data_IF_135031705126
#
_entry.id   IF_135031705126
#
_cell.length_a   1.000
_cell.length_b   1.000
_cell.length_c   1.000
_cell.angle_alpha   90.00
_cell.angle_beta   90.00
_cell.angle_gamma   90.00
#
_symmetry.space_group_name_H-M   'P 1'
#
loop_
_entity.id
_entity.type
_entity.pdbx_description
1 polymer ?
#
# COMPACT_ATOMS: atom_id res chain seq x y z
N UNK A 1 -16.07 8.16 -13.80
CA UNK A 1 -14.41 8.23 -13.56
C UNK A 1 -14.43 6.73 -14.05
N UNK A 2 -13.56 6.11 -15.11
CA UNK A 2 -13.01 5.27 -15.42
C UNK A 2 -12.30 4.56 -14.61
N UNK A 3 -12.05 2.94 -14.08
CA UNK A 3 -12.11 2.16 -13.32
C UNK A 3 -10.29 2.07 -12.98
N UNK A 4 -9.47 2.72 -14.71
CA UNK A 4 -7.79 2.10 -14.46
C UNK A 4 -7.43 3.57 -13.86
N UNK A 5 -8.00 4.72 -14.11
CA UNK A 5 -7.60 6.07 -13.29
C UNK A 5 -7.30 5.82 -11.83
N UNK A 6 -8.75 5.24 -11.09
CA UNK A 6 -8.39 4.79 -9.54
C UNK A 6 -7.25 3.68 -9.34
N UNK A 7 -7.37 2.90 -10.16
CA UNK A 7 -5.89 1.80 -9.92
C UNK A 7 -4.91 2.77 -10.04
N UNK A 8 -4.28 3.09 -11.68
CA UNK A 8 -2.94 3.79 -11.24
C UNK A 8 -3.10 5.01 -10.39
N UNK A 9 -3.65 5.90 -9.49
CA UNK A 9 -3.65 6.55 -8.46
C UNK A 9 -3.11 5.77 -7.31
N UNK A 10 -4.08 5.02 -7.01
CA UNK A 10 -3.65 4.28 -5.83
C UNK A 10 -2.32 3.36 -5.84
N UNK A 11 -1.85 2.98 -6.86
CA UNK A 11 -0.20 2.23 -7.84
C UNK A 11 0.62 3.71 -7.17
N UNK A 12 0.21 4.91 -7.67
CA UNK A 12 1.24 5.55 -7.47
C UNK A 12 1.26 6.26 -5.72
N UNK A 13 0.22 6.45 -5.08
CA UNK A 13 0.68 6.60 -3.85
C UNK A 13 0.93 5.70 -2.60
N UNK A 14 0.72 4.21 -2.94
CA UNK A 14 1.68 3.31 -2.59
C UNK A 14 3.22 3.25 -2.93
N UNK A 15 3.50 3.84 -4.65
CA UNK A 15 4.85 3.67 -4.35
C UNK A 15 5.52 5.18 -4.02
N UNK A 16 4.82 5.94 -3.95
CA UNK A 16 5.23 6.85 -3.12
C UNK A 16 5.08 7.18 -1.56
N UNK A 17 4.66 6.40 -1.26
CA UNK A 17 4.75 6.04 0.79
C UNK A 17 5.59 5.00 0.68
N UNK A 18 6.11 3.99 -0.05
CA UNK A 18 6.67 3.27 0.53
C UNK A 18 8.27 3.63 0.11
N UNK A 19 8.63 5.10 -0.94
CA UNK A 19 9.70 5.41 -1.00
C UNK A 19 10.16 6.43 0.26
N UNK A 20 9.27 6.60 1.02
CA UNK A 20 9.67 7.33 2.40
C UNK A 20 10.47 5.97 3.32
N UNK A 21 9.87 4.92 3.01
CA UNK A 21 10.38 3.70 3.90
C UNK A 21 11.66 2.59 3.15
N UNK A 22 12.67 3.13 3.23
CA UNK A 22 13.51 1.80 2.31
C UNK A 22 13.79 1.18 2.85
N UNK A 23 13.84 0.73 4.05
CA UNK A 23 13.97 -0.26 5.25
C UNK A 23 12.47 -0.98 5.08
N UNK A 24 11.44 -0.99 4.30
CA UNK A 24 10.09 -1.66 4.43
C UNK A 24 9.32 -1.02 5.69
N UNK A 25 8.40 -1.30 5.87
CA UNK A 25 7.04 -0.79 6.74
C UNK A 25 6.22 -1.62 6.86
N UNK A 26 5.42 -1.62 8.04
CA UNK A 26 4.45 -2.29 8.77
C UNK A 26 3.40 -2.23 7.78
N UNK A 27 2.81 -3.40 7.20
CA UNK A 27 1.75 -3.94 6.31
C UNK A 27 0.41 -2.48 6.34
N UNK A 28 -0.17 -2.99 7.31
CA UNK A 28 -1.24 -2.47 8.35
C UNK A 28 -1.12 -0.72 8.09
N UNK A 29 0.33 -0.37 8.64
CA UNK A 29 0.17 1.24 8.12
C UNK A 29 0.54 1.33 7.37
N UNK A 30 1.02 0.96 6.41
CA UNK A 30 0.87 1.12 5.02
C UNK A 30 -0.31 1.30 4.49
N UNK A 31 -1.15 0.45 4.58
CA UNK A 31 -2.49 0.36 3.97
C UNK A 31 -3.19 1.25 4.51
N UNK A 32 -3.13 1.88 5.86
CA UNK A 32 -4.19 2.98 6.65
C UNK A 32 -3.32 4.33 5.80
N UNK A 33 -2.31 4.27 5.78
CA UNK A 33 -1.76 5.75 5.27
C UNK A 33 -2.43 6.19 4.36
N UNK A 34 -2.15 4.96 3.05
CA UNK A 34 -2.48 5.12 1.30
C UNK A 34 -3.99 5.67 1.50
N UNK A 35 -4.68 4.28 2.01
CA UNK A 35 -6.19 4.91 2.10
C UNK A 35 -6.50 6.04 3.02
N UNK A 36 -6.29 6.33 3.96
CA UNK A 36 -6.11 7.69 4.26
C UNK A 36 -5.87 9.04 3.42
N UNK A 37 -5.05 8.97 3.02
CA UNK A 37 -4.56 10.09 1.81
C UNK A 37 -5.51 9.98 0.67
N UNK A 38 -6.21 9.05 0.25
CA UNK A 38 -6.85 8.72 -1.15
C UNK A 38 -8.64 8.79 -0.48
N UNK A 39 -8.93 8.21 0.57
CA UNK A 39 -10.48 8.35 0.59
C UNK A 39 -11.18 9.46 0.52
N UNK A 40 -10.38 10.51 1.09
CA UNK A 40 -11.19 11.79 0.83
C UNK A 40 -11.74 11.96 -1.14
N UNK A 41 -10.73 11.56 -1.99
CA UNK A 41 -11.11 11.75 -2.95
C UNK A 41 -11.99 11.07 -3.90
N UNK A 42 -11.61 9.31 -3.32
CA UNK A 42 -12.18 8.09 -3.69
C UNK A 42 -13.03 7.66 -2.45
N UNK A 43 -14.11 7.60 -1.84
CA UNK A 43 -15.03 7.48 -1.01
C UNK A 43 -15.32 6.03 -1.25
N UNK A 44 -15.23 5.01 -2.18
CA UNK A 44 -15.41 3.85 -2.63
C UNK A 44 -14.14 3.03 -2.53
N UNK A 45 -13.01 3.72 -2.28
CA UNK A 45 -11.88 2.84 -1.52
C UNK A 45 -11.96 1.98 -0.43
N UNK A 46 -11.32 0.93 -0.10
CA UNK A 46 -11.70 -0.02 1.07
C UNK A 46 -10.08 -0.43 0.95
N UNK A 47 -9.32 -1.03 2.33
CA UNK A 47 -8.34 -1.64 2.85
C UNK A 47 -8.09 -2.63 1.53
N UNK A 48 -9.48 -3.61 1.27
CA UNK A 48 -8.87 -4.62 0.16
C UNK A 48 -8.59 -4.29 -1.36
N UNK A 49 -9.21 -3.02 -1.69
CA UNK A 49 -8.56 -2.32 -2.73
C UNK A 49 -6.80 -2.47 -2.51
N UNK A 50 -6.46 -1.34 -1.55
CA UNK A 50 -5.14 -1.21 -1.54
C UNK A 50 -4.40 -2.91 -1.27
N UNK A 51 -4.83 -3.58 -0.77
CA UNK A 51 -4.11 -4.66 -0.26
C UNK A 51 -3.90 -5.90 -1.46
N UNK A 52 -5.31 -5.54 -1.92
CA UNK A 52 -5.16 -6.57 -3.59
C UNK A 52 -3.55 -6.34 -4.46
N UNK A 53 -3.35 -4.71 -4.68
CA UNK A 53 -2.37 -4.24 -5.56
C UNK A 53 -0.89 -4.49 -5.06
N UNK A 54 -1.05 -4.22 -3.34
CA UNK A 54 0.53 -4.67 -2.24
C UNK A 54 1.19 -5.61 -3.38
N UNK A 55 0.71 -7.44 -3.63
CA UNK A 55 1.34 -8.32 -4.16
C UNK A 55 2.48 -8.04 -5.13
N UNK A 56 1.35 -7.50 -6.04
CA UNK A 56 2.20 -6.98 -7.50
C UNK A 56 2.97 -6.04 -7.45
N UNK A 57 2.71 -4.65 -6.61
CA UNK A 57 3.38 -3.88 -6.86
C UNK A 57 4.94 -3.88 -6.19
N UNK A 58 4.77 -4.45 -4.69
CA UNK A 58 5.88 -5.34 -4.18
C UNK A 58 7.14 -6.18 -5.19
N UNK A 59 6.64 -7.03 -5.68
CA UNK A 59 7.63 -7.53 -6.73
C UNK A 59 7.56 -6.74 -8.45
N UNK A 60 6.98 -5.78 -8.59
CA UNK A 60 7.25 -5.33 -9.93
C UNK A 60 8.68 -3.91 -9.24
N UNK A 61 8.34 -3.48 -7.98
CA UNK A 61 9.37 -2.08 -7.17
C UNK A 61 10.22 -2.64 -6.53
N UNK A 62 9.98 -3.99 -6.46
CA UNK A 62 11.38 -4.39 -5.35
C UNK A 62 11.18 -3.87 -3.66
N UNK A 63 10.06 -3.71 -3.49
CA UNK A 63 10.17 -3.50 -2.45
C UNK A 63 9.63 -4.36 -1.21
N UNK A 64 9.94 -4.19 0.09
CA UNK A 64 10.22 -5.19 1.04
C UNK A 64 8.66 -4.57 1.98
N UNK A 65 8.09 -5.55 3.26
CA UNK A 65 7.00 -5.14 3.58
C UNK A 65 7.82 -5.92 4.91
N UNK A 66 6.99 -5.01 6.16
CA UNK A 66 7.65 -5.63 7.35
C UNK A 66 6.01 -6.08 8.35
N UNK A 67 6.26 -7.78 8.33
CA UNK A 67 4.55 -8.41 8.95
C UNK A 67 5.34 -8.11 10.49
N UNK A 68 4.27 -7.46 10.79
CA UNK A 68 3.90 -7.65 12.71
C UNK A 68 3.31 -8.61 13.13
N UNK A 69 4.19 -9.80 13.22
CA UNK A 69 3.34 -11.09 14.05
C UNK A 69 3.15 -10.68 15.49
N UNK A 70 2.57 -11.51 16.27
CA UNK A 70 2.34 -11.42 17.79
C UNK A 70 3.85 -11.60 18.34
N UNK A 71 4.38 -11.01 18.89
CA UNK A 71 5.84 -11.22 19.23
C UNK A 71 6.94 -11.12 18.64
N UNK A 72 7.00 -11.07 17.32
CA UNK A 72 8.07 -11.08 16.24
C UNK A 72 7.84 -10.35 14.90
N UNK A 73 8.68 -9.48 14.45
CA UNK A 73 8.81 -8.84 13.33
C UNK A 73 9.52 -9.41 12.53
N UNK A 74 9.44 -9.59 11.12
CA UNK A 74 9.11 -10.57 10.07
C UNK A 74 9.45 -9.22 8.94
N UNK A 75 10.44 -9.02 8.50
CA UNK A 75 10.64 -8.85 6.79
C UNK A 75 10.59 -9.76 5.84
N UNK A 76 9.74 -9.38 4.96
CA UNK A 76 8.90 -10.40 3.91
C UNK A 76 9.84 -9.40 2.69
#
# INVERSE_FOLDING_TARGET
>A
MQPDYVKRRVEREIVDTMRKYPRGRDTRKLISEVLGNLQKTYPSLNRHHVAGMLAWILKKYNFSLTTRYPGFMVSV
#
